data_IF_454350913036
#
_entry.id   IF_454350913036
#
_cell.length_a   1.000
_cell.length_b   1.000
_cell.length_c   1.000
_cell.angle_alpha   90.00
_cell.angle_beta   90.00
_cell.angle_gamma   90.00
#
_symmetry.space_group_name_H-M   'P 1'
#
loop_
_entity.id
_entity.type
_entity.pdbx_description
1 polymer ?
#
# COMPACT_ATOMS: atom_id res chain seq x y z
N UNK A 1 21.34 41.16 10.69
CA UNK A 1 20.80 39.73 10.22
C UNK A 1 19.71 40.37 9.14
N UNK A 2 18.45 41.08 9.14
CA UNK A 2 17.73 40.55 8.35
C UNK A 2 18.05 41.17 6.72
N UNK A 3 18.70 42.84 6.70
CA UNK A 3 19.60 42.18 5.53
C UNK A 3 20.10 41.56 4.55
N UNK A 4 20.77 40.80 5.62
CA UNK A 4 21.30 39.44 4.45
C UNK A 4 20.67 38.05 4.44
N UNK A 5 19.37 37.86 5.08
CA UNK A 5 18.21 37.12 4.44
C UNK A 5 17.29 37.90 3.56
N UNK A 6 16.98 38.69 3.55
CA UNK A 6 16.68 40.07 2.04
C UNK A 6 17.45 39.94 0.85
N UNK A 7 19.10 39.82 0.98
CA UNK A 7 20.15 38.87 -0.12
C UNK A 7 20.26 37.94 -0.47
N UNK A 8 19.85 37.33 0.21
CA UNK A 8 19.84 35.57 -0.17
C UNK A 8 18.28 34.72 -0.30
N UNK A 9 17.39 35.85 0.19
CA UNK A 9 15.89 35.28 -0.76
C UNK A 9 15.92 35.92 -2.05
N UNK A 10 16.72 37.86 -2.58
CA UNK A 10 16.75 37.72 -3.71
C UNK A 10 17.48 37.13 -4.63
N UNK A 11 18.70 36.60 -3.92
CA UNK A 11 19.85 35.28 -5.05
C UNK A 11 19.18 34.41 -5.68
N UNK A 12 17.91 33.52 -4.60
CA UNK A 12 17.36 32.58 -4.78
C UNK A 12 16.39 32.46 -5.43
N UNK A 13 15.71 34.01 -5.63
CA UNK A 13 14.85 34.03 -6.63
C UNK A 13 15.32 34.29 -7.85
N UNK A 14 16.32 35.20 -7.94
CA UNK A 14 17.35 35.11 -9.37
C UNK A 14 17.88 33.25 -9.90
N UNK A 15 18.58 32.82 -9.03
CA UNK A 15 18.58 31.60 -9.38
C UNK A 15 17.60 30.56 -10.01
N UNK A 16 16.22 30.50 -8.83
CA UNK A 16 15.08 29.79 -9.86
C UNK A 16 14.78 30.47 -10.90
N UNK A 17 14.63 31.82 -11.25
CA UNK A 17 14.46 32.24 -12.43
C UNK A 17 15.66 32.17 -13.66
N UNK A 18 16.75 31.58 -13.48
CA UNK A 18 17.98 31.34 -14.40
C UNK A 18 17.70 29.81 -15.20
N UNK A 19 17.36 29.16 -13.65
CA UNK A 19 16.75 27.44 -14.03
C UNK A 19 15.34 27.49 -14.77
N UNK A 20 15.06 28.30 -14.31
CA UNK A 20 13.40 28.23 -14.54
C UNK A 20 13.57 28.48 -16.38
N UNK A 21 14.71 29.42 -16.90
CA UNK A 21 14.85 29.70 -18.27
C UNK A 21 15.63 28.61 -19.01
N UNK A 22 16.69 27.90 -18.33
CA UNK A 22 17.28 27.01 -18.88
C UNK A 22 16.40 25.48 -18.74
N UNK A 23 15.63 25.23 -17.38
CA UNK A 23 15.49 24.29 -17.73
C UNK A 23 13.94 24.16 -18.69
N UNK A 24 13.20 25.41 -18.82
CA UNK A 24 11.85 25.68 -19.56
C UNK A 24 10.76 25.24 -18.76
N UNK A 25 11.05 24.99 -16.75
CA UNK A 25 10.06 24.97 -15.90
C UNK A 25 10.83 26.10 -14.44
N UNK A 26 9.66 26.65 -14.34
CA UNK A 26 9.86 27.61 -13.19
C UNK A 26 9.17 27.35 -11.69
N UNK A 27 9.03 25.74 -11.75
CA UNK A 27 8.73 24.98 -10.21
C UNK A 27 9.88 24.78 -9.49
N UNK A 28 9.96 24.92 -8.45
CA UNK A 28 10.97 24.90 -7.80
C UNK A 28 11.23 22.98 -7.34
N UNK A 29 12.74 23.03 -7.76
CA UNK A 29 12.94 21.51 -7.75
C UNK A 29 12.56 21.10 -6.32
N UNK A 30 12.11 19.71 -5.88
CA UNK A 30 12.26 19.15 -4.63
C UNK A 30 13.45 18.55 -4.44
N UNK A 31 14.43 18.44 -3.17
CA UNK A 31 15.47 17.80 -2.72
C UNK A 31 15.01 16.52 -1.98
N UNK A 32 15.25 15.70 -2.32
CA UNK A 32 15.26 14.29 -1.98
C UNK A 32 16.49 13.59 -1.62
N UNK A 33 16.41 13.25 -0.38
CA UNK A 33 17.37 12.57 0.16
C UNK A 33 17.82 10.90 0.09
N UNK A 34 18.87 11.02 -0.19
CA UNK A 34 19.23 9.47 -0.09
C UNK A 34 20.68 8.68 0.57
N UNK A 35 19.78 8.10 1.36
CA UNK A 35 21.09 7.33 2.60
C UNK A 35 21.99 6.20 1.60
N UNK A 36 23.04 5.92 1.95
CA UNK A 36 24.31 4.91 0.73
C UNK A 36 24.43 4.41 1.72
N UNK A 37 24.44 4.24 2.92
CA UNK A 37 24.57 3.48 4.06
C UNK A 37 23.84 1.96 4.35
N UNK A 38 24.54 0.78 4.28
CA UNK A 38 23.15 -0.28 4.50
C UNK A 38 23.09 -1.35 3.40
N UNK A 39 23.22 -0.97 2.42
CA UNK A 39 23.05 -1.34 0.85
C UNK A 39 23.82 -3.07 1.06
N UNK A 40 23.27 -3.97 0.56
CA UNK A 40 24.23 -5.59 0.20
C UNK A 40 24.76 -5.48 -0.85
N UNK A 41 24.69 -4.19 -1.65
CA UNK A 41 25.49 -4.02 -2.79
C UNK A 41 26.82 -2.89 -2.89
N UNK A 42 26.33 -2.44 -1.74
CA UNK A 42 27.40 -1.37 -1.51
C UNK A 42 27.02 0.03 -2.10
N UNK A 43 28.19 1.12 -1.84
CA UNK A 43 27.96 2.01 -1.22
C UNK A 43 27.72 2.91 -3.15
N UNK A 44 28.91 2.30 -3.82
CA UNK A 44 28.59 2.41 -5.38
C UNK A 44 27.30 2.01 -6.47
N UNK A 45 26.94 0.92 -5.69
CA UNK A 45 25.48 0.60 -6.05
C UNK A 45 24.13 2.01 -6.04
N UNK A 46 24.60 2.67 -5.06
CA UNK A 46 23.77 3.97 -4.56
C UNK A 46 24.03 4.93 -5.31
N UNK A 47 25.15 5.38 -5.57
CA UNK A 47 25.72 6.42 -6.44
C UNK A 47 25.27 5.95 -7.88
N UNK A 48 25.48 4.91 -8.44
CA UNK A 48 24.67 4.56 -10.01
C UNK A 48 23.52 4.77 -9.64
N UNK A 49 22.91 4.41 -8.71
CA UNK A 49 21.56 5.31 -8.25
C UNK A 49 20.98 6.11 -8.62
N UNK A 50 21.68 7.35 -7.90
CA UNK A 50 21.91 8.69 -7.65
C UNK A 50 22.00 9.02 -9.14
N UNK A 51 23.48 8.73 -10.00
CA UNK A 51 23.57 9.17 -11.71
C UNK A 51 22.45 8.89 -12.39
N UNK A 52 21.51 7.32 -11.91
CA UNK A 52 20.79 7.43 -13.29
C UNK A 52 19.50 8.12 -13.28
N UNK A 53 19.50 7.94 -11.94
CA UNK A 53 18.15 9.63 -11.80
C UNK A 53 18.27 10.79 -12.08
N UNK A 54 20.01 11.45 -11.68
CA UNK A 54 19.92 12.52 -12.41
C UNK A 54 20.37 12.72 -14.09
N UNK A 55 20.58 11.82 -14.35
CA UNK A 55 20.38 11.27 -16.19
C UNK A 55 19.25 11.34 -16.88
N UNK A 56 18.21 10.71 -16.09
CA UNK A 56 17.16 10.41 -16.72
C UNK A 56 16.27 11.33 -15.96
N UNK A 57 16.29 12.19 -15.23
CA UNK A 57 14.47 13.05 -14.08
C UNK A 57 15.89 14.04 -14.58
N UNK A 58 14.90 15.23 -14.74
CA UNK A 58 15.54 17.10 -14.60
C UNK A 58 14.82 17.32 -13.43
N UNK A 59 14.11 16.83 -13.18
CA UNK A 59 12.65 17.87 -11.97
C UNK A 59 12.95 17.86 -10.86
N UNK A 60 14.40 17.24 -10.30
CA UNK A 60 14.22 16.91 -8.64
C UNK A 60 15.69 16.65 -8.31
N UNK A 61 16.21 17.28 -7.07
CA UNK A 61 17.80 17.04 -6.69
C UNK A 61 18.18 15.89 -5.90
N UNK A 62 19.17 15.58 -5.81
CA UNK A 62 19.18 14.51 -4.83
C UNK A 62 20.99 15.20 -3.87
N UNK A 63 20.57 14.46 -2.88
CA UNK A 63 21.20 14.82 -1.57
C UNK A 63 21.76 13.72 -0.95
N UNK A 64 23.05 13.22 -0.84
CA UNK A 64 23.04 12.11 -0.32
C UNK A 64 23.47 11.99 1.04
N UNK A 65 23.25 10.98 1.60
CA UNK A 65 23.46 10.99 2.90
C UNK A 65 24.21 10.25 3.61
N UNK A 66 25.64 9.59 4.08
CA UNK A 66 26.19 8.85 4.12
C UNK A 66 28.01 9.17 4.47
N UNK A 67 28.75 7.62 4.03
CA UNK A 67 29.95 7.86 3.48
C UNK A 67 30.53 8.70 2.86
N UNK A 68 31.37 9.49 3.12
CA UNK A 68 32.32 10.37 1.73
C UNK A 68 32.55 9.81 0.66
N UNK A 69 32.15 10.21 -0.48
CA UNK A 69 32.42 9.54 -1.73
C UNK A 69 32.85 10.76 -2.54
N UNK A 70 33.55 10.32 -4.20
CA UNK A 70 33.86 11.56 -5.19
C UNK A 70 32.77 11.47 -5.83
N UNK A 71 31.77 12.36 -5.57
CA UNK A 71 31.00 12.84 -6.93
C UNK A 71 30.48 14.14 -6.91
N UNK A 72 29.37 14.67 -7.82
CA UNK A 72 28.78 16.13 -8.04
C UNK A 72 27.53 15.93 -7.39
N UNK A 73 27.66 15.35 -6.15
CA UNK A 73 26.18 15.48 -5.50
C UNK A 73 26.48 16.15 -4.32
N UNK A 74 25.44 16.60 -4.05
CA UNK A 74 25.53 17.48 -2.69
C UNK A 74 25.53 16.57 -1.66
N UNK A 75 26.41 16.19 -0.14
CA UNK A 75 26.53 15.31 0.91
C UNK A 75 26.89 15.96 1.95
N UNK A 76 25.75 14.87 2.83
CA UNK A 76 26.03 14.71 4.21
C UNK A 76 26.87 14.09 4.94
N UNK A 77 28.30 14.26 5.35
CA UNK A 77 28.84 12.81 5.62
C UNK A 77 28.67 12.27 7.30
N UNK A 78 28.60 10.91 7.10
CA UNK A 78 28.62 10.36 8.71
C UNK A 78 29.09 9.41 8.70
N UNK A 79 29.37 8.27 9.59
CA UNK A 79 29.96 7.43 9.61
C UNK A 79 29.19 6.75 10.15
N UNK A 80 28.07 6.58 10.56
CA UNK A 80 27.28 5.11 10.84
C UNK A 80 25.75 5.65 9.85
N UNK A 81 25.45 4.20 9.42
CA UNK A 81 23.85 4.23 9.47
C UNK A 81 22.88 4.81 10.14
N UNK A 82 23.08 4.69 11.78
CA UNK A 82 22.41 5.39 13.24
C UNK A 82 22.54 7.18 12.79
N UNK A 83 23.83 7.54 12.67
CA UNK A 83 24.29 9.09 12.51
C UNK A 83 23.23 9.26 11.55
N UNK A 84 23.06 8.77 10.17
CA UNK A 84 22.65 9.14 8.87
C UNK A 84 21.26 9.01 8.64
N UNK A 85 20.79 8.09 9.87
CA UNK A 85 19.11 7.92 10.03
C UNK A 85 18.75 9.49 11.14
N UNK A 86 19.65 9.82 11.76
CA UNK A 86 19.39 11.18 12.61
C UNK A 86 19.38 12.32 11.24
N UNK A 87 20.76 12.25 10.86
CA UNK A 87 21.02 13.15 10.07
C UNK A 87 19.94 13.47 8.53
N UNK A 88 18.94 12.51 8.20
CA UNK A 88 18.10 12.01 7.45
C UNK A 88 16.82 12.96 7.77
N UNK A 89 16.64 12.42 9.32
CA UNK A 89 15.52 13.28 10.29
C UNK A 89 15.17 14.63 10.65
N UNK A 90 16.72 15.30 10.79
CA UNK A 90 16.79 16.69 11.46
C UNK A 90 16.42 17.34 9.69
N UNK A 91 17.20 16.51 8.60
CA UNK A 91 17.00 17.38 6.96
C UNK A 91 15.46 17.55 6.95
N UNK A 92 14.54 16.51 7.23
CA UNK A 92 13.08 16.13 6.85
C UNK A 92 13.11 17.13 7.91
N UNK A 93 13.03 17.48 9.20
CA UNK A 93 11.74 18.02 10.22
C UNK A 93 12.49 19.69 10.09
N UNK A 94 13.66 19.76 9.38
CA UNK A 94 13.92 21.50 8.84
C UNK A 94 13.72 21.91 7.34
N UNK A 95 12.94 20.97 6.83
CA UNK A 95 12.01 21.29 5.64
C UNK A 95 13.35 21.30 4.59
N UNK A 96 14.74 20.87 4.47
CA UNK A 96 16.00 20.96 4.29
C UNK A 96 15.58 20.12 2.65
N UNK A 97 15.53 18.49 2.87
CA UNK A 97 14.90 17.89 2.06
C UNK A 97 13.19 17.63 2.22
N UNK A 98 12.83 17.63 1.15
CA UNK A 98 10.96 17.16 1.56
C UNK A 98 10.52 15.49 1.03
N UNK A 99 11.80 14.81 1.19
CA UNK A 99 11.55 13.11 0.99
C UNK A 99 12.75 12.55 1.64
N UNK A 100 12.76 11.51 1.68
CA UNK A 100 14.03 10.32 1.42
C UNK A 100 13.64 9.52 1.16
N UNK A 101 15.06 8.84 0.33
CA UNK A 101 14.43 7.07 0.13
C UNK A 101 15.95 6.47 1.31
N UNK A 102 15.17 5.56 1.53
CA UNK A 102 16.64 4.95 2.68
C UNK A 102 15.96 3.01 2.37
N UNK A 103 17.12 2.35 2.94
CA UNK A 103 16.67 0.92 3.29
C UNK A 103 15.93 0.08 4.37
N UNK A 104 16.22 1.33 5.58
CA UNK A 104 15.35 1.29 6.58
C UNK A 104 15.09 2.19 7.47
N UNK A 105 13.74 2.43 8.12
CA UNK A 105 12.79 3.27 8.78
C UNK A 105 12.12 2.67 9.80
N UNK A 106 12.44 2.99 10.87
CA UNK A 106 11.16 2.74 12.42
C UNK A 106 9.94 3.75 11.80
N UNK A 107 9.09 2.76 11.57
CA UNK A 107 7.57 3.78 11.39
C UNK A 107 6.67 3.71 12.48
N UNK A 108 6.16 4.57 13.21
CA UNK A 108 5.12 4.39 14.51
C UNK A 108 4.19 3.60 13.79
N UNK A 109 3.24 2.84 14.51
CA UNK A 109 1.84 2.06 14.79
C UNK A 109 1.22 3.12 14.03
N UNK A 110 0.71 2.50 12.87
CA UNK A 110 -0.64 3.09 12.11
C UNK A 110 0.16 4.05 10.77
N UNK A 111 1.03 3.50 10.85
CA UNK A 111 2.05 3.76 9.52
C UNK A 111 2.27 2.82 8.83
N UNK A 112 1.94 2.38 7.40
CA UNK A 112 2.36 1.46 6.33
C UNK A 112 3.09 1.95 5.51
N UNK A 113 4.31 1.39 4.58
CA UNK A 113 4.73 1.98 3.31
C UNK A 113 3.81 1.52 2.15
N UNK A 114 3.53 2.24 1.07
CA UNK A 114 2.73 2.16 0.21
C UNK A 114 3.32 2.02 -1.20
N UNK A 115 3.71 0.65 -1.74
CA UNK A 115 4.65 0.13 -2.54
C UNK A 115 3.76 0.70 -4.18
N UNK A 116 5.00 0.73 -5.02
CA UNK A 116 4.43 0.67 -6.81
C UNK A 116 5.05 0.01 -7.04
N UNK A 117 4.57 -0.96 -8.35
CA UNK A 117 5.02 -2.40 -9.02
C UNK A 117 4.71 -1.79 -10.16
N UNK A 118 5.62 -2.51 -11.03
CA UNK A 118 5.71 -3.26 -12.41
C UNK A 118 4.84 -4.43 -12.94
N UNK A 119 3.65 -4.45 -13.07
CA UNK A 119 3.12 -6.02 -13.43
C UNK A 119 3.84 -7.00 -14.47
N UNK A 120 4.07 -8.23 -14.14
CA UNK A 120 4.74 -8.84 -15.03
C UNK A 120 3.39 -9.35 -16.52
N UNK A 121 1.97 -9.43 -16.02
CA UNK A 121 1.23 -9.79 -16.71
C UNK A 121 1.85 -8.66 -18.42
N UNK A 122 1.29 -7.48 -18.08
CA UNK A 122 0.72 -6.67 -18.76
C UNK A 122 1.80 -5.30 -19.03
N UNK A 123 2.60 -5.32 -18.19
CA UNK A 123 3.89 -4.17 -17.51
C UNK A 123 3.22 -3.20 -17.24
N UNK A 124 2.00 -2.71 -16.41
CA UNK A 124 1.82 -1.64 -16.10
C UNK A 124 2.06 -1.39 -14.20
N UNK A 125 1.97 -0.56 -13.90
CA UNK A 125 2.24 0.06 -12.99
C UNK A 125 1.25 -0.13 -11.84
N UNK A 126 1.10 -0.09 -10.91
CA UNK A 126 0.33 -0.88 -9.51
C UNK A 126 0.69 -0.28 -8.21
N UNK A 127 -0.11 -0.05 -7.53
CA UNK A 127 0.16 0.51 -6.25
C UNK A 127 -0.09 -0.95 -5.05
N UNK A 128 0.54 -1.14 -4.87
CA UNK A 128 0.27 -1.66 -3.71
C UNK A 128 0.01 -1.09 -1.97
N UNK A 129 -0.99 -1.20 -1.70
CA UNK A 129 -1.83 -0.37 -0.68
C UNK A 129 -0.97 -0.58 0.59
N UNK A 130 -0.02 -1.49 0.63
CA UNK A 130 1.27 -1.60 2.03
C UNK A 130 1.74 -2.52 1.02
N UNK A 131 3.01 -2.31 2.31
CA UNK A 131 4.53 -3.35 1.51
C UNK A 131 4.88 -3.87 3.03
N UNK A 132 5.36 -2.90 3.76
CA UNK A 132 5.75 -3.05 5.20
C UNK A 132 5.34 -1.92 6.41
N UNK A 133 5.91 -2.14 7.40
CA UNK A 133 5.03 -1.47 8.74
C UNK A 133 3.82 -1.68 9.41
N UNK A 134 3.11 -1.61 10.25
CA UNK A 134 2.16 -1.91 10.78
C UNK A 134 0.79 -0.60 11.55
N UNK A 135 0.06 -0.50 10.27
CA UNK A 135 -1.44 0.49 10.40
C UNK A 135 -2.06 -0.16 11.52
N UNK A 136 -2.19 -1.35 11.91
CA UNK A 136 -2.93 -1.94 13.25
C UNK A 136 -2.59 -3.66 13.74
N UNK A 137 -2.74 -3.85 14.55
CA UNK A 137 -2.64 -4.94 14.85
C UNK A 137 -3.90 -5.58 14.96
N UNK A 138 -5.17 -5.34 13.99
CA UNK A 138 -5.97 -6.14 13.46
C UNK A 138 -6.23 -6.34 11.74
N UNK A 139 -5.66 -7.44 11.30
CA UNK A 139 -5.52 -7.24 9.89
C UNK A 139 -6.32 -6.63 9.14
N UNK A 140 -7.89 -7.07 9.49
CA UNK A 140 -8.83 -5.94 8.38
C UNK A 140 -8.94 -5.04 8.58
N UNK A 141 -8.51 -4.39 9.85
CA UNK A 141 -8.75 -2.72 9.77
C UNK A 141 -7.42 -2.19 9.39
N UNK A 142 -6.46 -2.88 9.20
CA UNK A 142 -5.04 -2.41 8.95
C UNK A 142 -5.37 -2.41 7.32
N UNK A 143 -5.56 -3.49 6.84
CA UNK A 143 -6.14 -3.58 5.26
C UNK A 143 -6.86 -2.51 4.49
N UNK A 144 -8.19 -2.43 5.10
CA UNK A 144 -9.16 -1.00 5.35
C UNK A 144 -8.54 0.06 5.32
N UNK A 145 -7.71 0.77 6.39
CA UNK A 145 -6.86 1.92 6.49
C UNK A 145 -5.67 1.82 5.40
N UNK A 146 -5.07 0.74 4.84
CA UNK A 146 -4.42 1.03 3.83
C UNK A 146 -4.63 1.15 2.65
N UNK A 147 -6.42 0.86 2.36
CA UNK A 147 -6.62 1.15 1.18
C UNK A 147 -7.00 2.52 0.77
N UNK A 148 -7.07 3.25 2.06
CA UNK A 148 -6.98 4.82 2.34
C UNK A 148 -5.51 5.73 1.65
N UNK A 149 -4.80 4.83 2.24
CA UNK A 149 -3.17 5.34 1.98
C UNK A 149 -2.63 4.98 0.33
N UNK A 150 -3.24 3.91 0.09
CA UNK A 150 -3.21 3.36 -1.47
C UNK A 150 -3.93 4.22 -2.57
N UNK A 151 -5.12 4.75 -2.40
CA UNK A 151 -5.61 5.85 -3.00
C UNK A 151 -5.01 7.56 -2.74
N UNK A 152 -4.17 7.69 -1.75
CA UNK A 152 -3.20 9.21 -1.75
C UNK A 152 -2.29 8.62 -2.22
N UNK A 153 -1.67 7.48 -2.32
CA UNK A 153 -0.30 7.24 -2.93
C UNK A 153 -1.06 7.19 -4.56
N UNK A 154 -2.01 6.72 -4.76
CA UNK A 154 -2.50 7.01 -6.46
C UNK A 154 -2.38 8.23 -6.99
N UNK A 155 -3.23 8.61 -5.97
CA UNK A 155 -3.59 10.15 -6.53
C UNK A 155 -2.60 11.10 -6.23
N UNK A 156 -1.10 11.27 -5.61
CA UNK A 156 0.06 11.96 -5.52
C UNK A 156 0.96 11.53 -6.60
N UNK A 157 0.75 10.51 -7.52
CA UNK A 157 1.13 10.45 -9.00
C UNK A 157 0.57 10.68 -10.47
N UNK A 158 -0.93 11.26 -9.97
CA UNK A 158 -1.33 12.09 -10.91
C UNK A 158 -2.88 10.69 -11.44
N UNK A 159 -2.97 9.91 -10.70
CA UNK A 159 -4.36 9.00 -11.26
C UNK A 159 -5.29 9.62 -10.23
N UNK A 160 -6.65 10.25 -10.86
CA UNK A 160 -6.76 11.18 -10.20
C UNK A 160 -8.43 10.39 -9.23
N UNK A 161 -9.13 9.41 -10.13
CA UNK A 161 -9.77 8.18 -9.48
C UNK A 161 -9.08 7.32 -9.34
N UNK A 162 -8.26 6.74 -8.60
CA UNK A 162 -7.92 5.53 -8.39
C UNK A 162 -9.16 4.63 -8.81
N UNK A 163 -8.61 3.46 -9.12
CA UNK A 163 -9.52 1.86 -8.96
C UNK A 163 -9.18 1.33 -7.73
N UNK A 164 -9.85 0.80 -7.08
CA UNK A 164 -9.74 -0.14 -6.16
C UNK A 164 -9.60 -1.83 -6.49
N UNK A 165 -8.77 -2.90 -5.94
CA UNK A 165 -9.00 -3.88 -5.54
C UNK A 165 -8.62 -4.33 -4.51
N UNK A 166 -9.27 -5.67 -3.97
CA UNK A 166 -9.11 -6.09 -2.90
C UNK A 166 -8.39 -7.70 -3.13
N UNK A 167 -7.20 -7.79 -3.05
CA UNK A 167 -6.02 -8.99 -3.50
C UNK A 167 -6.97 -10.02 -2.16
N UNK A 168 -7.61 -11.40 -2.70
CA UNK A 168 -8.24 -12.68 -2.46
C UNK A 168 -7.13 -13.66 -0.99
N UNK A 169 -7.55 -12.72 -0.01
CA UNK A 169 -6.34 -13.20 1.03
C UNK A 169 -7.64 -13.28 2.14
N UNK A 170 -6.85 -13.78 3.77
CA UNK A 170 -8.17 -13.92 4.36
C UNK A 170 -8.24 -12.21 4.65
N UNK A 171 -9.57 -12.28 5.32
CA UNK A 171 -10.10 -10.96 5.84
C UNK A 171 -10.68 -10.09 4.76
N UNK A 172 -10.35 -10.56 3.27
CA UNK A 172 -10.75 -9.95 1.96
C UNK A 172 -12.34 -9.35 1.68
N UNK A 173 -13.04 -10.71 2.31
CA UNK A 173 -14.49 -10.34 2.27
C UNK A 173 -15.27 -9.32 3.37
N UNK A 174 -14.39 -9.13 4.68
CA UNK A 174 -14.42 -8.05 5.34
C UNK A 174 -14.28 -6.55 4.80
N UNK A 175 -12.96 -6.72 4.43
CA UNK A 175 -12.95 -5.25 3.84
C UNK A 175 -13.28 -4.84 2.93
N UNK A 176 -13.99 -6.07 1.64
CA UNK A 176 -15.08 -5.74 0.67
C UNK A 176 -15.85 -5.06 1.03
N UNK A 177 -16.60 -5.38 2.79
CA UNK A 177 -17.89 -4.74 3.28
C UNK A 177 -17.87 -3.68 3.69
N UNK A 178 -16.10 -3.69 4.49
CA UNK A 178 -16.30 -2.21 4.75
C UNK A 178 -16.03 -0.92 3.96
N UNK A 179 -15.25 -1.11 2.68
CA UNK A 179 -15.15 -0.19 1.79
C UNK A 179 -16.53 0.10 1.11
N UNK A 180 -17.28 -0.93 0.96
CA UNK A 180 -18.89 -0.69 0.24
C UNK A 180 -19.78 0.21 1.28
N UNK A 181 -19.55 0.13 2.22
CA UNK A 181 -20.33 0.60 3.71
C UNK A 181 -19.63 1.76 3.67
N UNK A 182 -18.20 2.46 3.73
CA UNK A 182 -17.49 3.54 3.87
C UNK A 182 -18.09 4.06 2.46
N UNK A 183 -18.05 3.51 1.41
CA UNK A 183 -18.50 4.34 -0.18
C UNK A 183 -20.28 5.34 -0.07
N UNK A 184 -21.18 3.92 0.60
CA UNK A 184 -22.33 4.18 0.34
C UNK A 184 -22.60 5.30 1.21
N UNK A 185 -22.16 5.46 2.55
CA UNK A 185 -22.07 6.70 3.83
C UNK A 185 -21.50 7.89 2.78
N UNK A 186 -20.45 7.92 1.76
CA UNK A 186 -20.45 9.03 1.05
C UNK A 186 -18.61 9.50 0.58
N UNK A 187 -17.91 8.56 0.76
CA UNK A 187 -16.60 8.20 0.37
C UNK A 187 -16.59 8.21 -1.09
N UNK A 188 -16.07 8.92 -1.53
CA UNK A 188 -15.65 8.18 -3.24
C UNK A 188 -14.62 7.26 -2.83
N UNK A 189 -15.11 6.50 -3.76
CA UNK A 189 -14.28 5.38 -4.03
C UNK A 189 -14.81 4.21 -4.89
N UNK A 190 -13.89 4.44 -5.78
CA UNK A 190 -14.09 3.31 -7.63
C UNK A 190 -13.57 2.16 -7.55
N UNK A 191 -14.37 0.98 -7.17
CA UNK A 191 -14.19 -0.71 -7.86
C UNK A 191 -13.58 -0.99 -9.04
N UNK A 192 -12.67 -1.54 -8.91
CA UNK A 192 -12.89 -1.91 -10.10
C UNK A 192 -13.00 -3.50 -10.64
N UNK A 193 -13.74 -4.39 -11.67
CA UNK A 193 -13.83 -5.56 -11.40
C UNK A 193 -12.52 -6.34 -11.88
N UNK A 194 -12.93 -8.12 -11.28
CA UNK A 194 -12.34 -8.68 -11.43
C UNK A 194 -12.10 -9.07 -13.23
N UNK A 195 -11.02 -9.74 -13.82
CA UNK A 195 -10.98 -10.04 -15.10
C UNK A 195 -11.82 -11.85 -15.25
N UNK A 196 -12.63 -12.25 -14.45
CA UNK A 196 -13.13 -13.43 -14.54
C UNK A 196 -14.65 -13.09 -14.46
N UNK A 197 -15.34 -13.98 -15.18
CA UNK A 197 -16.69 -13.94 -15.70
C UNK A 197 -17.91 -13.66 -14.15
N UNK A 198 -17.39 -14.21 -13.13
CA UNK A 198 -17.93 -13.30 -11.61
C UNK A 198 -17.53 -12.13 -11.34
N UNK A 199 -16.73 -11.35 -11.79
CA UNK A 199 -16.23 -9.74 -11.70
C UNK A 199 -15.61 -9.99 -10.04
N UNK A 200 -16.19 -8.38 -9.49
CA UNK A 200 -16.21 -7.90 -8.40
C UNK A 200 -15.50 -7.26 -7.56
N UNK A 201 -14.88 -6.65 -6.77
CA UNK A 201 -13.69 -6.41 -6.34
C UNK A 201 -12.89 -7.01 -5.58
N UNK A 202 -13.32 -7.90 -5.40
CA UNK A 202 -11.98 -9.24 -4.80
C UNK A 202 -11.10 -10.31 -5.81
N UNK A 203 -9.94 -9.56 -5.77
CA UNK A 203 -8.75 -9.80 -7.32
C UNK A 203 -8.46 -11.47 -7.01
N UNK A 204 -8.31 -11.67 -7.55
CA UNK A 204 -7.18 -13.12 -7.92
C UNK A 204 -5.47 -12.97 -8.42
N UNK A 205 -5.01 -13.69 -8.62
CA UNK A 205 -3.34 -14.23 -8.87
C UNK A 205 -3.44 -13.37 -10.39
N UNK A 206 -4.23 -13.63 -11.32
CA UNK A 206 -4.28 -13.41 -12.51
C UNK A 206 -4.48 -11.46 -12.40
N UNK A 207 -5.61 -11.14 -11.59
CA UNK A 207 -5.76 -9.92 -11.53
C UNK A 207 -4.64 -8.83 -11.21
N UNK A 208 -4.05 -9.61 -10.35
CA UNK A 208 -2.92 -9.30 -9.35
C UNK A 208 -1.30 -9.16 -10.95
N UNK A 209 -1.26 -10.09 -11.65
CA UNK A 209 -0.71 -10.24 -12.45
C UNK A 209 -0.51 -9.32 -13.90
N UNK A 210 -1.73 -8.88 -13.86
CA UNK A 210 -2.39 -7.94 -14.95
C UNK A 210 -2.20 -6.77 -14.61
N UNK A 211 -1.97 -6.40 -12.95
CA UNK A 211 -2.35 -5.09 -12.80
C UNK A 211 -4.10 -4.43 -12.63
N UNK A 212 -4.94 -5.26 -12.47
CA UNK A 212 -6.44 -4.81 -12.82
C UNK A 212 -6.66 -3.62 -12.23
N UNK A 213 -6.33 -3.89 -11.05
CA UNK A 213 -6.60 -2.02 -10.35
C UNK A 213 -5.61 -1.13 -10.29
N UNK A 214 -5.78 0.05 -10.01
CA UNK A 214 -4.67 1.20 -10.12
C UNK A 214 -3.78 0.73 -8.52
N UNK A 215 -5.28 0.56 -7.41
CA UNK A 215 -4.66 0.24 -6.17
C UNK A 215 -4.59 -1.09 -5.44
N UNK A 216 -4.00 -2.16 -4.82
CA UNK A 216 -4.33 -3.44 -4.85
C UNK A 216 -4.04 -3.37 -3.22
N UNK A 217 -5.09 -3.73 -2.69
CA UNK A 217 -4.85 -3.88 -1.18
C UNK A 217 -4.74 -5.31 -0.86
N UNK A 218 -3.81 -5.56 0.35
CA UNK A 218 -3.23 -6.93 0.95
C UNK A 218 -3.08 -6.40 2.20
N UNK A 219 -2.59 -7.69 3.25
CA UNK A 219 -1.84 -7.62 4.04
C UNK A 219 -0.58 -7.43 4.22
N UNK A 220 0.25 -6.35 5.56
CA UNK A 220 1.78 -5.82 5.22
C UNK A 220 2.79 -6.94 4.57
N UNK A 221 2.16 -8.61 4.94
CA UNK A 221 3.10 -9.65 4.81
C UNK A 221 2.98 -9.82 3.55
N UNK A 222 1.70 -9.96 3.10
CA UNK A 222 1.86 -10.31 1.61
C UNK A 222 2.23 -9.25 0.83
N UNK A 223 1.90 -7.91 0.60
CA UNK A 223 2.42 -7.02 0.35
C UNK A 223 3.67 -6.98 0.30
N UNK A 224 4.86 -7.47 1.21
CA UNK A 224 5.99 -7.61 1.30
C UNK A 224 6.49 -8.77 0.31
N UNK A 225 6.34 -9.91 0.28
CA UNK A 225 6.52 -10.92 -0.34
C UNK A 225 5.99 -10.33 -1.78
N UNK A 226 4.85 -9.73 -2.40
CA UNK A 226 4.38 -9.07 -3.65
C UNK A 226 5.46 -8.41 -4.16
N UNK A 227 5.87 -7.31 -3.21
CA UNK A 227 6.89 -6.51 -3.96
C UNK A 227 8.29 -7.01 -4.22
N UNK A 228 8.70 -8.03 -3.16
CA UNK A 228 10.03 -8.54 -3.79
C UNK A 228 10.08 -9.56 -4.77
N UNK A 229 8.79 -10.44 -4.97
CA UNK A 229 8.53 -11.28 -6.07
C UNK A 229 8.24 -10.31 -7.03
N UNK A 230 7.37 -9.54 -7.60
CA UNK A 230 7.82 -8.32 -8.52
C UNK A 230 8.97 -7.92 -8.90
N UNK A 231 10.09 -7.05 -8.10
CA UNK A 231 11.02 -6.35 -7.75
C UNK A 231 12.54 -7.70 -8.43
N UNK A 232 11.96 -8.37 -8.65
CA UNK A 232 13.39 -9.52 -8.70
C UNK A 232 12.98 -10.50 -9.29
N UNK A 233 12.11 -10.95 -9.82
CA UNK A 233 11.09 -11.67 -10.92
C UNK A 233 12.20 -12.26 -11.96
N UNK A 234 13.14 -11.36 -12.12
CA UNK A 234 14.01 -12.00 -13.60
C UNK A 234 15.46 -12.06 -13.22
N UNK A 235 16.13 -11.82 -11.92
CA UNK A 235 17.19 -11.71 -11.53
C UNK A 235 17.50 -12.88 -9.97
N UNK A 236 16.38 -13.65 -9.83
CA UNK A 236 16.58 -14.86 -8.86
C UNK A 236 16.54 -14.18 -7.27
N UNK A 237 16.08 -13.11 -7.16
CA UNK A 237 15.93 -12.57 -5.80
C UNK A 237 16.56 -11.71 -5.07
N UNK A 238 18.17 -11.83 -5.85
CA UNK A 238 18.96 -11.23 -4.69
C UNK A 238 19.12 -9.81 -5.26
N UNK A 239 18.66 -9.32 -6.20
CA UNK A 239 19.39 -8.02 -6.91
C UNK A 239 17.47 -7.67 -7.56
N UNK A 240 16.91 -6.55 -6.41
CA UNK A 240 15.64 -6.23 -7.24
C UNK A 240 16.05 -4.85 -8.42
N UNK A 241 15.08 -5.05 -9.33
CA UNK A 241 15.58 -4.08 -10.71
C UNK A 241 14.22 -3.11 -11.08
N UNK A 242 13.26 -4.08 -10.99
CA UNK A 242 11.64 -3.38 -11.44
C UNK A 242 11.04 -2.65 -10.35
N UNK A 243 10.17 -1.92 -10.68
CA UNK A 243 9.26 -0.92 -9.67
C UNK A 243 10.32 0.12 -9.22
N UNK A 244 9.39 0.44 -7.76
CA UNK A 244 9.66 1.87 -7.32
C UNK A 244 10.00 1.65 -5.95
N UNK A 245 10.08 0.28 -5.64
CA UNK A 245 10.35 0.02 -4.28
C UNK A 245 8.95 -0.22 -3.08
N UNK A 246 9.47 -0.52 -2.03
CA UNK A 246 8.15 -0.59 -1.09
C UNK A 246 7.71 0.97 -0.27
N UNK A 247 7.98 1.82 -1.01
CA UNK A 247 7.20 3.41 -1.28
C UNK A 247 7.03 4.02 0.27
N UNK A 248 6.40 5.04 0.08
CA UNK A 248 6.25 6.14 1.13
C UNK A 248 5.63 5.54 2.10
N UNK A 249 6.29 5.93 3.62
CA UNK A 249 5.14 5.54 4.86
C UNK A 249 4.04 6.68 4.86
N UNK A 250 2.77 6.48 4.83
CA UNK A 250 1.47 6.89 4.78
C UNK A 250 0.62 6.37 5.91
N UNK A 251 0.01 7.13 6.21
CA UNK A 251 -0.95 7.02 7.56
C UNK A 251 -1.23 8.21 8.18
N UNK A 252 -2.56 7.50 8.97
CA UNK A 252 -3.65 9.49 9.49
C UNK A 252 -3.20 10.38 9.78
N UNK A 253 -2.04 10.30 10.58
CA UNK A 253 -1.46 11.80 11.14
C UNK A 253 -0.16 11.56 11.40
N UNK A 254 0.68 11.09 10.09
CA UNK A 254 2.01 10.89 9.35
C UNK A 254 3.05 12.17 8.94
N UNK A 255 3.80 12.85 8.93
CA UNK A 255 4.02 14.12 8.60
C UNK A 255 5.41 13.80 8.07
N UNK A 256 6.14 12.60 8.08
CA UNK A 256 7.61 13.01 7.13
C UNK A 256 7.48 11.94 5.69
N UNK A 257 8.05 12.03 5.19
CA UNK A 257 7.88 11.50 3.99
C UNK A 257 9.47 10.30 3.42
N UNK A 258 9.38 9.13 3.79
CA UNK A 258 10.49 8.38 4.29
C UNK A 258 10.03 7.08 3.22
N UNK A 259 10.50 6.81 1.97
CA UNK A 259 10.56 5.87 0.95
C UNK A 259 11.21 4.85 1.44
N UNK A 260 10.81 3.62 1.77
CA UNK A 260 11.73 2.15 1.59
C UNK A 260 12.16 1.56 0.42
N UNK A 261 13.56 1.08 0.17
CA UNK A 261 13.91 -0.05 -0.54
C UNK A 261 14.51 -0.81 -0.01
N UNK A 262 14.83 -2.03 -0.40
CA UNK A 262 15.08 -3.06 -0.07
C UNK A 262 16.85 -2.92 0.23
N UNK A 263 17.26 -3.49 1.43
CA UNK A 263 19.10 -3.83 1.08
C UNK A 263 19.40 -4.62 -0.01
N UNK A 264 19.03 -5.26 -0.77
CA UNK A 264 18.94 -6.27 -1.84
C UNK A 264 18.51 -4.94 -3.04
N UNK A 265 18.02 -4.13 -3.42
CA UNK A 265 17.36 -3.27 -4.52
C UNK A 265 18.76 -2.81 -5.18
N UNK A 266 18.86 -2.61 -6.25
CA UNK A 266 19.36 -2.51 -7.82
C UNK A 266 19.33 -0.85 -7.77
N UNK A 267 20.26 -0.38 -8.56
CA UNK A 267 20.23 1.42 -9.04
C UNK A 267 19.21 1.67 -9.92
N UNK A 268 19.06 0.51 -10.37
CA UNK A 268 17.58 0.57 -11.29
C UNK A 268 16.17 0.77 -10.51
N UNK A 269 15.94 -0.10 -9.09
CA UNK A 269 14.76 0.01 -8.93
C UNK A 269 14.78 1.10 -8.02
N UNK A 270 16.06 1.55 -7.48
CA UNK A 270 16.39 3.00 -6.69
C UNK A 270 16.15 4.34 -7.24
N UNK A 271 16.65 4.20 -8.66
CA UNK A 271 16.22 5.23 -9.55
C UNK A 271 14.89 5.45 -9.89
N UNK A 272 13.78 4.42 -10.12
CA UNK A 272 12.14 4.89 -9.89
C UNK A 272 12.18 5.34 -8.32
N UNK A 273 12.60 4.43 -7.40
CA UNK A 273 12.12 5.02 -5.74
C UNK A 273 12.75 6.12 -5.56
N UNK A 274 13.29 7.20 -5.67
CA UNK A 274 14.20 8.60 -6.20
C UNK A 274 13.08 9.69 -6.48
N UNK A 275 12.18 8.90 -8.09
CA UNK A 275 11.73 9.47 -8.94
C UNK A 275 10.38 9.52 -8.31
N UNK A 276 9.53 7.98 -7.80
CA UNK A 276 8.55 8.26 -6.83
C UNK A 276 8.77 9.05 -5.70
N UNK A 277 9.61 9.00 -5.01
CA UNK A 277 9.78 9.54 -3.63
C UNK A 277 9.67 11.52 -3.85
N UNK A 278 9.91 12.01 -4.87
CA UNK A 278 10.04 13.21 -5.27
C UNK A 278 8.68 13.26 -6.48
N UNK A 279 7.75 12.75 -7.02
CA UNK A 279 6.76 13.40 -7.27
C UNK A 279 5.43 13.21 -6.05
N UNK A 280 5.48 12.73 -4.94
CA UNK A 280 4.92 12.43 -3.86
C UNK A 280 5.45 13.75 -3.05
N UNK A 281 6.57 14.01 -3.22
CA UNK A 281 7.15 15.72 -2.48
C UNK A 281 6.40 16.78 -3.16
N UNK A 282 6.55 16.31 -4.30
CA UNK A 282 6.17 17.44 -5.44
C UNK A 282 4.63 17.64 -5.15
N UNK A 283 3.68 16.26 -5.02
CA UNK A 283 2.23 16.71 -5.13
C UNK A 283 2.07 16.25 -3.68
N UNK A 284 2.84 16.27 -2.61
CA UNK A 284 2.30 16.72 -1.19
C UNK A 284 1.27 15.31 -0.90
N UNK A 285 2.13 13.65 -1.03
CA UNK A 285 1.27 12.75 -0.58
C UNK A 285 0.40 12.59 0.98
N UNK A 286 1.52 13.22 1.74
CA UNK A 286 0.83 13.36 3.29
C UNK A 286 -0.18 14.39 3.37
N UNK A 287 -0.60 15.33 2.71
CA UNK A 287 -1.50 16.52 2.62
C UNK A 287 -2.95 15.65 1.95
N UNK A 288 -2.11 15.28 1.20
CA UNK A 288 -3.54 14.38 0.37
C UNK A 288 -3.63 13.04 1.25
N UNK A 289 -2.73 12.21 1.86
CA UNK A 289 -3.52 11.31 2.68
C UNK A 289 -4.43 12.04 3.98
N UNK A 290 -3.99 12.84 4.34
CA UNK A 290 -4.90 13.46 5.62
C UNK A 290 -5.99 13.97 5.07
N UNK A 291 -6.26 14.24 3.92
CA UNK A 291 -7.33 14.51 3.20
C UNK A 291 -7.87 13.58 2.90
N UNK A 292 -7.54 12.62 2.47
CA UNK A 292 -8.70 11.50 2.26
C UNK A 292 -8.64 10.38 3.62
N UNK A 293 -8.25 10.44 4.49
CA UNK A 293 -8.97 9.84 5.65
C UNK A 293 -9.17 10.57 6.29
N UNK A 294 -9.27 12.39 6.36
CA UNK A 294 -10.86 13.32 6.37
C UNK A 294 -11.88 12.91 6.28
N UNK A 295 -11.79 12.68 4.64
CA UNK A 295 -12.93 12.35 3.93
C UNK A 295 -13.68 10.95 4.19
N UNK A 296 -12.90 10.00 4.60
CA UNK A 296 -13.10 8.59 4.21
C UNK A 296 -13.97 8.47 6.02
N UNK A 297 -13.15 9.67 7.51
CA UNK A 297 -13.76 9.98 8.57
C UNK A 297 -15.08 10.45 8.84
N UNK A 298 -15.36 11.47 7.50
CA UNK A 298 -16.56 12.30 7.70
C UNK A 298 -17.66 11.19 6.86
N UNK A 299 -17.53 10.08 6.30
CA UNK A 299 -17.99 8.82 5.91
C UNK A 299 -18.46 7.53 7.28
N UNK A 300 -18.01 8.24 8.61
CA UNK A 300 -17.97 7.23 9.36
C UNK A 300 -16.98 5.96 9.75
N UNK A 301 -16.06 6.14 8.61
CA UNK A 301 -14.92 4.81 8.53
C UNK A 301 -14.49 4.13 9.98
N UNK A 302 -14.32 5.12 10.77
CA UNK A 302 -13.59 4.19 11.94
C UNK A 302 -14.81 3.54 12.80
N UNK A 303 -15.88 3.90 12.86
CA UNK A 303 -16.92 3.78 13.31
C UNK A 303 -17.15 2.02 12.67
N UNK A 304 -17.14 2.36 11.18
CA UNK A 304 -17.33 1.04 10.25
C UNK A 304 -16.62 -0.14 10.38
N UNK A 305 -15.17 0.44 10.62
CA UNK A 305 -14.74 -0.57 11.05
C UNK A 305 -14.95 -1.40 12.17
N UNK A 306 -14.49 -0.44 13.06
CA UNK A 306 -15.00 -0.83 15.11
C UNK A 306 -16.71 -1.72 14.61
N UNK A 307 -17.57 -1.84 14.12
CA UNK A 307 -18.28 -2.93 14.13
C UNK A 307 -18.02 -3.66 13.31
N UNK A 308 -17.38 -4.17 12.45
CA UNK A 308 -17.26 -5.00 11.30
C UNK A 308 -15.66 -5.80 11.92
N UNK A 309 -15.23 -5.23 12.40
CA UNK A 309 -13.90 -5.91 13.32
C UNK A 309 -14.20 -6.58 14.84
N UNK A 310 -15.18 -5.74 15.74
CA UNK A 310 -16.00 -6.65 16.74
C UNK A 310 -15.75 -8.03 16.84
N UNK A 311 -14.89 -8.69 17.16
CA UNK A 311 -15.36 -10.09 17.81
C UNK A 311 -16.45 -10.43 18.53
N UNK A 312 -17.37 -10.71 17.17
CA UNK A 312 -18.85 -11.30 17.73
C UNK A 312 -18.61 -12.12 19.05
N UNK A 313 -19.10 -11.62 20.35
CA UNK A 313 -19.19 -12.37 21.45
C UNK A 313 -19.19 -13.87 21.28
N UNK A 314 -18.68 -14.28 21.73
CA UNK A 314 -18.62 -15.59 21.45
C UNK A 314 -20.36 -16.07 22.18
N UNK A 315 -20.88 -16.68 21.11
CA UNK A 315 -22.73 -17.17 21.15
C UNK A 315 -22.24 -18.55 21.94
N UNK A 316 -22.89 -18.54 23.20
CA UNK A 316 -22.48 -19.29 24.06
C UNK A 316 -22.17 -20.90 23.51
N UNK A 317 -21.31 -21.02 24.36
CA UNK A 317 -20.84 -22.53 24.09
C UNK A 317 -21.94 -24.01 23.54
N UNK A 318 -23.31 -23.67 23.17
CA UNK A 318 -24.17 -24.35 23.22
C UNK A 318 -23.56 -24.98 22.10
N UNK A 319 -23.41 -26.31 21.77
CA UNK A 319 -23.19 -27.65 21.49
C UNK A 319 -24.34 -27.78 20.30
N UNK A 320 -24.15 -27.19 18.83
CA UNK A 320 -25.04 -27.06 17.95
C UNK A 320 -25.10 -28.12 17.27
N UNK A 321 -26.18 -28.99 17.68
CA UNK A 321 -25.94 -30.62 17.07
C UNK A 321 -25.89 -30.60 15.52
N UNK A 322 -24.97 -30.97 14.93
CA UNK A 322 -24.75 -30.99 13.39
C UNK A 322 -26.14 -32.06 12.81
N UNK A 323 -26.64 -31.60 11.96
CA UNK A 323 -27.89 -32.32 11.63
C UNK A 323 -27.61 -33.67 11.10
N UNK A 324 -28.47 -34.63 10.60
CA UNK A 324 -27.77 -36.07 9.57
C UNK A 324 -27.50 -35.54 8.73
N UNK A 325 -25.92 -36.39 8.17
CA UNK A 325 -25.26 -36.41 6.92
C UNK A 325 -26.27 -36.48 5.69
N UNK A 326 -26.30 -35.42 4.89
CA UNK A 326 -26.93 -35.48 3.80
C UNK A 326 -25.25 -34.92 2.39
N UNK A 327 -26.39 -35.66 1.44
CA UNK A 327 -25.05 -35.35 0.31
C UNK A 327 -25.15 -33.82 0.00
N UNK A 328 -24.14 -33.32 0.15
CA UNK A 328 -24.16 -31.84 -0.33
C UNK A 328 -23.34 -31.43 -2.06
N UNK A 329 -23.74 -30.98 -2.37
CA UNK A 329 -23.46 -31.15 -4.42
C UNK A 329 -23.80 -29.27 -4.30
N UNK A 330 -24.27 -28.42 -3.87
CA UNK A 330 -24.57 -26.87 -4.13
C UNK A 330 -23.39 -26.41 -3.22
N UNK A 331 -22.57 -25.79 -3.91
CA UNK A 331 -21.80 -24.93 -3.43
C UNK A 331 -21.85 -23.03 -3.51
N UNK A 332 -22.21 -22.27 -1.57
CA UNK A 332 -22.20 -21.46 -1.66
C UNK A 332 -21.01 -21.15 -1.65
N UNK A 333 -20.38 -19.83 -2.53
CA UNK A 333 -19.50 -18.91 -2.29
C UNK A 333 -19.83 -17.75 -1.50
N UNK A 334 -18.21 -16.89 -1.26
CA UNK A 334 -18.65 -15.50 -0.85
C UNK A 334 -18.89 -15.40 0.55
N UNK A 335 -17.92 -16.33 1.09
CA UNK A 335 -17.89 -16.53 2.76
C UNK A 335 -16.34 -16.71 2.83
N UNK A 336 -16.04 -15.53 4.27
CA UNK A 336 -14.19 -15.63 4.57
C UNK A 336 -14.12 -16.34 5.47
N UNK A 337 -13.16 -16.96 5.24
CA UNK A 337 -12.28 -17.81 5.46
C UNK A 337 -12.30 -17.92 7.17
N UNK A 338 -12.29 -17.19 7.92
CA UNK A 338 -12.36 -16.88 9.12
C UNK A 338 -13.92 -16.95 9.70
N UNK A 339 -14.58 -17.06 9.22
CA UNK A 339 -16.32 -17.05 9.46
C UNK A 339 -16.91 -18.52 8.99
N UNK A 340 -16.12 -19.22 7.90
CA UNK A 340 -16.68 -20.39 7.59
C UNK A 340 -17.23 -21.46 8.29
N UNK A 341 -16.71 -21.52 9.74
CA UNK A 341 -17.62 -23.03 10.44
C UNK A 341 -18.58 -22.07 11.38
N UNK A 342 -18.41 -20.69 11.47
CA UNK A 342 -19.41 -20.08 11.84
C UNK A 342 -20.75 -20.22 11.03
N UNK A 343 -20.61 -19.66 10.09
CA UNK A 343 -21.99 -19.43 8.96
C UNK A 343 -22.09 -21.38 8.94
N UNK A 344 -20.84 -22.10 8.66
CA UNK A 344 -21.65 -23.61 8.82
C UNK A 344 -22.48 -23.83 9.99
N UNK A 345 -21.93 -23.38 11.58
CA UNK A 345 -23.18 -23.35 12.65
C UNK A 345 -24.84 -23.14 12.77
N UNK A 346 -24.61 -21.91 11.77
CA UNK A 346 -25.75 -20.87 11.85
C UNK A 346 -26.72 -21.54 10.55
N UNK A 347 -26.15 -22.44 9.73
CA UNK A 347 -26.96 -23.51 9.03
C UNK A 347 -27.46 -24.54 9.68
N UNK A 348 -26.64 -24.96 10.61
CA UNK A 348 -26.77 -25.86 11.35
C UNK A 348 -27.95 -26.03 12.74
N UNK A 349 -28.15 -24.16 13.12
CA UNK A 349 -29.10 -23.97 13.63
C UNK A 349 -30.64 -24.24 13.37
N UNK A 350 -30.74 -23.67 11.89
CA UNK A 350 -31.83 -24.01 11.41
C UNK A 350 -31.67 -24.96 10.67
N UNK A 351 -31.44 -26.45 10.85
CA UNK A 351 -31.55 -27.77 10.67
C UNK A 351 -30.93 -28.39 9.27
N UNK A 352 -30.15 -27.00 8.61
CA UNK A 352 -29.29 -27.57 6.97
C UNK A 352 -28.36 -28.30 7.81
N UNK A 353 -27.98 -29.25 6.88
CA UNK A 353 -26.70 -30.22 6.75
C UNK A 353 -25.89 -29.27 5.99
N UNK A 354 -24.66 -28.75 6.41
CA UNK A 354 -23.37 -27.79 5.45
C UNK A 354 -21.85 -28.50 5.76
N UNK A 355 -21.65 -28.46 5.32
CA UNK A 355 -19.68 -28.56 5.51
C UNK A 355 -19.00 -27.36 5.09
N UNK A 356 -17.75 -27.64 5.18
CA UNK A 356 -17.27 -26.10 5.02
C UNK A 356 -16.13 -26.84 4.09
N UNK A 357 -16.04 -25.79 2.92
CA UNK A 357 -14.89 -26.36 2.01
C UNK A 357 -14.12 -25.39 1.21
N UNK A 358 -12.93 -25.99 0.30
CA UNK A 358 -12.00 -25.14 -0.37
C UNK A 358 -12.64 -25.09 -1.79
N UNK A 359 -13.12 -24.02 -2.74
CA UNK A 359 -13.41 -24.15 -3.68
C UNK A 359 -12.42 -23.18 -4.85
N UNK A 360 -12.58 -23.73 -6.55
CA UNK A 360 -11.69 -22.51 -7.49
C UNK A 360 -11.43 -21.12 -6.93
N UNK A 361 -12.35 -20.61 -5.81
CA UNK A 361 -12.80 -19.51 -5.95
C UNK A 361 -12.54 -18.89 -4.34
N UNK A 362 -11.81 -19.79 -3.71
CA UNK A 362 -12.17 -19.17 -2.17
C UNK A 362 -12.75 -19.92 -1.39
N UNK A 363 -12.82 -19.86 -0.21
CA UNK A 363 -13.85 -20.59 0.67
C UNK A 363 -15.20 -20.72 0.14
N UNK A 364 -15.51 -22.06 0.29
CA UNK A 364 -17.20 -22.23 0.10
C UNK A 364 -17.74 -23.10 1.44
N UNK A 365 -19.31 -22.78 1.34
CA UNK A 365 -19.86 -23.42 2.25
C UNK A 365 -20.87 -24.75 1.40
N UNK A 366 -20.95 -26.22 1.52
CA UNK A 366 -21.29 -27.30 0.68
C UNK A 366 -22.51 -27.43 1.35
N UNK A 367 -24.00 -27.33 0.57
CA UNK A 367 -25.31 -27.62 1.19
C UNK A 367 -26.04 -28.98 0.24
N UNK A 368 -27.21 -29.40 0.66
CA UNK A 368 -27.74 -30.35 -0.33
C UNK A 368 -28.41 -29.41 -1.27
N UNK A 369 -28.60 -29.94 -2.66
CA UNK A 369 -29.05 -29.17 -3.58
C UNK A 369 -30.58 -28.84 -3.29
N UNK A 370 -31.54 -29.17 -2.80
CA UNK A 370 -32.68 -28.91 -2.87
C UNK A 370 -32.72 -27.76 -1.24
N UNK A 371 -31.76 -27.11 -0.64
CA UNK A 371 -31.74 -26.52 0.41
C UNK A 371 -31.11 -25.22 0.16
N UNK A 372 -30.20 -24.81 -1.06
CA UNK A 372 -29.03 -23.88 -1.52
C UNK A 372 -29.74 -23.14 -1.52
N UNK A 373 -30.96 -22.34 -1.81
CA UNK A 373 -32.02 -21.22 -1.80
C UNK A 373 -31.89 -20.87 -0.24
N UNK A 374 -32.36 -21.92 0.28
CA UNK A 374 -32.75 -21.28 2.37
C UNK A 374 -31.24 -21.23 3.19
N UNK A 375 -30.25 -22.01 2.13
CA UNK A 375 -28.96 -22.00 3.03
C UNK A 375 -28.49 -20.48 2.52
N UNK A 376 -28.67 -19.75 1.50
CA UNK A 376 -28.21 -18.66 1.05
C UNK A 376 -29.13 -17.61 1.80
N UNK A 377 -29.88 -17.60 1.87
CA UNK A 377 -30.85 -16.58 2.60
C UNK A 377 -30.57 -16.48 4.40
N UNK A 378 -30.56 -17.65 4.80
CA UNK A 378 -29.64 -17.72 5.85
C UNK A 378 -28.77 -17.05 6.41
N UNK A 379 -27.71 -17.28 5.48
CA UNK A 379 -26.24 -16.82 5.40
C UNK A 379 -26.70 -15.24 5.35
N UNK A 380 -27.21 -14.55 4.02
CA UNK A 380 -27.20 -13.54 4.52
C UNK A 380 -28.13 -12.64 5.50
N UNK A 381 -28.96 -12.84 6.04
CA UNK A 381 -29.65 -13.07 7.49
C UNK A 381 -28.94 -13.31 8.53
N UNK A 382 -27.94 -13.74 8.70
CA UNK A 382 -26.92 -13.87 9.49
C UNK A 382 -25.69 -12.95 9.29
N UNK A 383 -25.61 -12.47 7.90
CA UNK A 383 -24.31 -11.08 8.24
C UNK A 383 -23.35 -11.80 7.63
N UNK A 384 -23.36 -13.22 7.31
CA UNK A 384 -21.96 -14.19 6.73
C UNK A 384 -21.93 -14.21 4.76
N UNK A 385 -22.89 -13.58 4.53
CA UNK A 385 -22.63 -13.66 2.60
C UNK A 385 -23.54 -12.02 2.62
N UNK A 386 -22.68 -11.24 1.69
CA UNK A 386 -23.20 -10.01 1.62
C UNK A 386 -24.25 -10.34 -0.33
#
# INVERSE_FOLDING_TARGET
MEQNNVKNMIAEVFNDIADGIESGSFKKKVKIGLTILGSEHGVEEMIKAAKLAKSRYGNFEIVLIGSKVECDFEQFVVETSEEGHKKMVELLESGYIQGCVTQHFDFPIGVSTVGKVTTPGKGCEMILATTTGTTSTNRVEGMALNAISGIAAAKAIGIKNPTVGILNIEGARKVEKILKEVKEAGYELEFTESLRADGGAVMRGNDLLAGTPDVMVCDSLTGNLLVKMMSSFTTGGSYETVGAGYGPGIGENYDKLVNIVSRASGAPLICEALRFCATCAENKVLEIATCEFKKANKAGFKEIIANNTKEKAKSSNEEIKMPPKKVVTYSIAGIDILELDDACKALWKEGIYSESGMGCTGPIVLVPENEGSKAEEVLVKSGYKS
#
